data_IF_358907865777
#
_entry.id   IF_358907865777
#
_cell.length_a   1.000
_cell.length_b   1.000
_cell.length_c   1.000
_cell.angle_alpha   90.00
_cell.angle_beta   90.00
_cell.angle_gamma   90.00
#
_symmetry.space_group_name_H-M   'P 1'
#
loop_
_entity.id
_entity.type
_entity.pdbx_description
1 polymer ?
#
# COMPACT_ATOMS: atom_id res chain seq x y z
N UNK A 1 1.90 2.01 -20.88
CA UNK A 1 1.23 3.37 -20.25
C UNK A 1 1.37 3.46 -18.93
N UNK A 2 2.65 3.70 -18.40
CA UNK A 2 2.96 3.97 -16.79
C UNK A 2 3.18 5.36 -16.67
N UNK A 3 3.95 5.99 -17.63
CA UNK A 3 4.39 7.38 -17.83
C UNK A 3 3.34 8.60 -16.65
N UNK A 4 2.00 8.56 -16.73
CA UNK A 4 1.40 9.22 -16.22
C UNK A 4 1.23 9.71 -14.77
N UNK A 5 1.22 8.04 -13.93
CA UNK A 5 1.21 7.61 -12.61
C UNK A 5 2.15 8.29 -11.73
N UNK A 6 3.16 8.10 -12.35
CA UNK A 6 4.57 8.17 -11.97
C UNK A 6 4.86 9.60 -11.85
N UNK A 7 4.30 10.91 -13.08
CA UNK A 7 4.35 11.83 -12.89
C UNK A 7 3.89 13.05 -11.45
N UNK A 8 2.75 12.18 -11.44
CA UNK A 8 1.80 12.74 -10.07
C UNK A 8 2.55 12.25 -8.47
N UNK A 9 2.98 11.17 -8.47
CA UNK A 9 4.01 10.73 -7.47
C UNK A 9 4.97 11.77 -7.22
N UNK A 10 5.87 11.80 -8.16
CA UNK A 10 6.26 12.95 -7.88
C UNK A 10 6.80 13.89 -7.63
N UNK A 11 5.49 14.64 -8.25
CA UNK A 11 5.05 16.09 -7.80
C UNK A 11 4.47 16.32 -6.44
N UNK A 12 3.78 15.25 -6.28
CA UNK A 12 3.55 15.09 -4.77
C UNK A 12 4.62 15.10 -3.57
N UNK A 13 5.91 14.28 -4.06
CA UNK A 13 6.78 14.51 -3.71
C UNK A 13 7.22 15.73 -3.40
N UNK A 14 7.72 16.17 -4.51
CA UNK A 14 8.23 17.87 -4.60
C UNK A 14 7.53 18.89 -3.78
N UNK A 15 6.12 18.66 -3.72
CA UNK A 15 5.13 18.88 -2.95
C UNK A 15 5.25 19.49 -1.63
N UNK A 16 4.88 17.97 -1.38
CA UNK A 16 5.90 17.86 0.08
C UNK A 16 6.64 18.19 0.65
N UNK A 17 7.82 18.40 -0.09
CA UNK A 17 9.57 18.35 0.03
C UNK A 17 9.68 20.31 0.29
N UNK A 18 8.90 20.90 -0.49
CA UNK A 18 8.96 22.28 -0.87
C UNK A 18 8.35 23.20 -0.32
N UNK A 19 7.08 22.57 0.37
CA UNK A 19 5.86 23.24 0.73
C UNK A 19 6.18 24.21 2.06
N UNK A 20 6.37 26.02 2.00
CA UNK A 20 6.36 26.70 2.69
C UNK A 20 5.88 26.60 4.52
N UNK A 21 4.70 25.95 4.55
CA UNK A 21 4.08 25.70 5.79
C UNK A 21 4.37 24.27 6.25
N UNK A 22 4.94 23.28 6.63
CA UNK A 22 5.00 21.74 6.29
C UNK A 22 3.65 22.03 7.37
N UNK A 23 3.05 20.67 7.48
CA UNK A 23 2.35 19.88 8.40
C UNK A 23 2.58 18.19 8.21
N UNK A 24 2.43 17.82 9.40
CA UNK A 24 2.76 15.90 9.57
C UNK A 24 1.40 15.66 9.06
N UNK A 25 0.16 16.16 9.14
CA UNK A 25 -0.53 15.22 8.18
C UNK A 25 -0.67 15.77 6.64
N UNK A 26 0.08 16.20 6.14
CA UNK A 26 0.55 15.50 4.54
C UNK A 26 1.20 14.29 4.12
N UNK A 27 1.87 13.99 5.18
CA UNK A 27 2.86 12.68 5.27
C UNK A 27 2.20 12.30 5.64
N UNK A 28 0.97 11.67 6.89
CA UNK A 28 0.14 10.75 7.03
C UNK A 28 -0.88 10.45 6.25
N UNK A 29 -1.67 11.51 5.47
CA UNK A 29 -2.11 11.55 4.17
C UNK A 29 -1.47 10.40 3.05
N UNK A 30 -0.30 10.39 2.84
CA UNK A 30 0.97 10.22 1.76
C UNK A 30 1.03 8.87 2.14
N UNK A 31 1.70 8.43 3.58
CA UNK A 31 1.66 7.44 4.27
C UNK A 31 0.75 6.47 4.31
N UNK A 32 -0.82 6.54 4.07
CA UNK A 32 -2.06 6.82 3.98
C UNK A 32 -2.38 5.68 2.87
N UNK A 33 -1.14 6.52 1.63
CA UNK A 33 -1.46 5.67 0.52
C UNK A 33 -0.63 4.61 0.22
N UNK A 34 0.67 4.73 0.34
CA UNK A 34 1.63 3.70 0.42
C UNK A 34 1.60 2.68 1.25
N UNK A 35 0.95 2.51 2.66
CA UNK A 35 1.03 2.04 3.72
C UNK A 35 0.92 0.50 3.35
N UNK A 36 -0.18 -0.15 1.92
CA UNK A 36 0.13 -1.42 2.32
C UNK A 36 1.23 -1.94 0.77
N UNK A 37 1.58 -0.89 -0.02
CA UNK A 37 2.24 -0.94 -1.03
C UNK A 37 3.68 -0.82 -0.45
N UNK A 38 4.12 -0.56 0.45
CA UNK A 38 5.40 -0.91 1.15
C UNK A 38 5.31 -2.17 2.51
N UNK A 39 4.19 -2.26 2.77
CA UNK A 39 3.94 -3.77 3.54
C UNK A 39 4.49 -4.70 2.76
N UNK A 40 3.81 -4.86 1.76
CA UNK A 40 4.11 -5.88 0.47
C UNK A 40 5.49 -5.70 0.23
N UNK A 41 6.44 -4.79 -0.09
CA UNK A 41 7.80 -4.92 -0.06
C UNK A 41 8.49 -4.87 0.86
N UNK A 42 8.24 -4.53 2.32
CA UNK A 42 9.28 -4.02 3.04
C UNK A 42 8.33 -3.89 4.92
N UNK A 43 8.31 -5.24 5.22
CA UNK A 43 7.64 -4.84 6.82
C UNK A 43 8.34 -3.80 7.70
N UNK A 44 9.58 -4.36 7.54
CA UNK A 44 10.54 -3.35 8.23
C UNK A 44 10.32 -2.08 8.21
N UNK A 45 11.04 -1.78 6.96
CA UNK A 45 10.39 -0.04 6.16
C UNK A 45 8.91 0.62 6.72
N UNK A 46 7.80 -0.79 6.64
CA UNK A 46 6.61 -0.04 7.28
C UNK A 46 6.85 0.12 8.64
N UNK A 47 7.35 -0.48 9.45
CA UNK A 47 7.58 -0.15 11.16
C UNK A 47 8.39 1.22 11.35
N UNK A 48 9.67 1.18 10.50
CA UNK A 48 10.27 2.02 10.23
C UNK A 48 9.75 3.95 10.03
N UNK A 49 8.62 3.66 8.87
CA UNK A 49 7.61 4.63 8.82
C UNK A 49 6.71 5.07 9.93
N UNK A 50 5.88 3.95 10.39
CA UNK A 50 5.25 4.13 11.13
C UNK A 50 5.63 4.69 12.96
N UNK A 51 7.04 4.38 13.10
CA UNK A 51 8.13 5.01 14.26
C UNK A 51 8.24 6.77 14.08
N UNK A 52 8.72 6.67 12.53
CA UNK A 52 8.91 7.84 11.88
C UNK A 52 7.91 9.43 11.85
N UNK A 53 6.82 8.62 11.78
CA UNK A 53 5.85 9.45 11.62
C UNK A 53 4.63 9.65 13.18
N UNK A 54 5.57 9.21 14.46
CA UNK A 54 4.77 9.44 15.50
C UNK A 54 4.97 10.48 16.10
N UNK A 55 6.15 11.01 16.19
CA UNK A 55 6.48 12.44 16.35
C UNK A 55 5.52 13.79 15.70
N UNK A 56 4.99 14.14 16.15
CA UNK A 56 4.18 15.23 15.57
C UNK A 56 4.49 16.48 15.24
N UNK A 57 6.07 17.01 16.08
CA UNK A 57 6.35 18.17 16.25
C UNK A 57 7.52 18.08 14.95
N UNK A 58 7.78 17.27 14.44
CA UNK A 58 8.87 17.43 13.43
C UNK A 58 8.32 16.89 11.67
N UNK A 59 8.99 17.76 11.06
CA UNK A 59 8.20 17.06 9.21
C UNK A 59 9.54 16.48 8.59
N UNK A 60 9.81 15.17 8.81
CA UNK A 60 10.59 14.54 8.27
C UNK A 60 10.61 13.91 6.81
N UNK A 61 10.09 14.65 6.08
CA UNK A 61 9.57 14.71 4.76
C UNK A 61 10.83 13.46 3.95
N UNK A 62 12.06 13.98 4.24
CA UNK A 62 13.38 13.61 3.50
C UNK A 62 13.21 12.41 3.92
N UNK A 63 13.70 11.95 5.09
CA UNK A 63 13.70 10.56 5.44
C UNK A 63 12.34 9.35 5.06
N UNK A 64 11.30 10.16 5.69
CA UNK A 64 9.75 9.61 4.72
C UNK A 64 10.12 9.32 3.39
N UNK A 65 10.62 9.83 2.93
CA UNK A 65 10.66 9.17 1.28
C UNK A 65 11.83 8.49 0.83
N UNK A 66 13.06 8.50 1.18
CA UNK A 66 14.07 7.91 1.65
C UNK A 66 13.85 6.34 2.48
N UNK A 67 12.77 6.25 3.04
CA UNK A 67 12.54 4.89 3.08
C UNK A 67 11.49 4.19 2.64
N UNK A 68 10.44 5.14 1.85
CA UNK A 68 9.80 4.52 0.55
C UNK A 68 10.50 3.70 -0.50
N UNK A 69 11.75 4.88 -1.09
CA UNK A 69 12.76 4.53 -2.06
C UNK A 69 13.12 3.30 -2.23
N UNK A 70 13.77 3.10 -0.21
CA UNK A 70 14.46 1.58 0.01
C UNK A 70 13.13 0.77 0.11
N UNK A 71 12.12 0.59 0.36
CA UNK A 71 11.54 -0.39 0.62
C UNK A 71 11.42 -0.65 -1.39
N UNK A 72 11.22 0.28 -2.25
CA UNK A 72 10.69 -0.02 -3.37
C UNK A 72 11.79 -0.49 -4.23
N UNK A 73 13.48 -0.43 -3.92
CA UNK A 73 14.70 -1.19 -3.74
C UNK A 73 14.87 -2.31 -4.11
N UNK A 74 13.97 -3.20 -2.67
CA UNK A 74 14.57 -4.51 -2.35
C UNK A 74 13.47 -5.08 -3.26
N UNK A 75 14.17 -6.69 -3.23
CA UNK A 75 13.70 -7.85 -3.88
C UNK A 75 12.31 -8.18 -3.10
N UNK A 76 11.18 -8.57 -4.33
CA UNK A 76 9.87 -8.86 -3.94
C UNK A 76 9.88 -10.49 -3.19
N UNK A 77 9.30 -10.38 -1.48
CA UNK A 77 9.48 -12.01 -0.88
C UNK A 77 7.73 -11.80 -1.39
N UNK A 78 7.74 -13.25 -0.99
CA UNK A 78 5.94 -13.53 -1.40
C UNK A 78 5.38 -13.61 -0.10
N UNK A 79 6.19 -13.76 0.80
CA UNK A 79 5.38 -13.99 2.66
C UNK A 79 4.98 -12.59 2.80
N UNK A 80 5.83 -11.70 1.98
CA UNK A 80 5.66 -9.91 2.49
C UNK A 80 4.30 -9.82 1.32
N UNK A 81 3.88 -10.52 0.21
CA UNK A 81 2.75 -9.83 -0.21
C UNK A 81 1.45 -10.52 0.42
N UNK A 82 1.89 -12.11 0.92
CA UNK A 82 0.51 -12.75 1.31
C UNK A 82 0.17 -12.13 2.62
N UNK A 83 1.16 -11.20 3.26
CA UNK A 83 1.03 -10.30 4.64
C UNK A 83 0.25 -9.18 4.49
N UNK A 84 0.50 -8.49 3.25
CA UNK A 84 -0.23 -7.72 2.52
C UNK A 84 -1.68 -7.48 2.15
N UNK A 85 -1.76 -8.51 1.46
CA UNK A 85 -3.21 -9.17 1.27
C UNK A 85 -3.87 -9.45 2.27
N UNK A 86 -3.21 -9.93 3.57
CA UNK A 86 -4.25 -10.21 4.30
C UNK A 86 -4.59 -8.89 5.29
N UNK A 87 -3.71 -8.24 4.88
CA UNK A 87 -4.17 -6.92 5.62
C UNK A 87 -5.17 -5.87 5.17
N UNK A 88 -5.22 -5.90 3.61
CA UNK A 88 -6.31 -5.30 2.95
C UNK A 88 -7.81 -6.12 2.98
N UNK A 89 -7.56 -7.36 3.04
CA UNK A 89 -8.27 -8.24 2.88
C UNK A 89 -9.43 -8.43 4.64
N UNK A 90 -8.44 -7.94 5.45
CA UNK A 90 -9.26 -7.27 6.78
C UNK A 90 -9.90 -6.70 6.95
N UNK A 91 -10.17 -5.29 6.14
CA UNK A 91 -11.42 -4.47 5.71
C UNK A 91 -12.48 -5.20 5.52
N UNK A 92 -12.81 -6.39 4.54
CA UNK A 92 -14.06 -6.84 4.36
C UNK A 92 -14.50 -8.08 4.83
N UNK A 93 -13.94 -8.75 5.88
CA UNK A 93 -13.90 -9.65 6.64
C UNK A 93 -15.10 -9.28 7.27
N UNK A 94 -15.65 -8.76 7.60
CA UNK A 94 -17.04 -8.64 8.64
C UNK A 94 -18.26 -8.46 7.82
N UNK A 95 -18.37 -8.32 6.33
CA UNK A 95 -19.29 -7.78 5.33
C UNK A 95 -19.01 -8.89 3.90
N UNK A 96 -18.14 -9.47 3.93
CA UNK A 96 -17.46 -10.45 2.92
C UNK A 96 -18.65 -11.69 2.42
N UNK A 97 -19.47 -11.63 1.51
CA UNK A 97 -19.85 -13.29 0.93
C UNK A 97 -18.62 -14.12 1.48
N UNK A 98 -19.52 -15.34 1.36
CA UNK A 98 -19.18 -16.53 1.62
C UNK A 98 -18.22 -17.06 0.35
N UNK A 99 -18.51 -16.49 -1.30
CA UNK A 99 -18.25 -16.48 -2.15
C UNK A 99 -16.62 -15.85 -2.45
N UNK A 100 -16.96 -14.40 -2.31
CA UNK A 100 -15.76 -13.49 -1.83
C UNK A 100 -14.88 -14.42 -1.06
N UNK A 101 -15.22 -14.73 -0.05
CA UNK A 101 -13.77 -15.58 1.12
C UNK A 101 -13.35 -16.44 0.11
N UNK A 102 -14.45 -18.00 -0.02
CA UNK A 102 -13.71 -18.18 -0.89
C UNK A 102 -12.76 -17.87 -2.24
N UNK A 103 -13.37 -17.35 -2.93
CA UNK A 103 -12.41 -16.78 -3.80
C UNK A 103 -11.17 -16.13 -3.51
N UNK A 104 -11.01 -15.06 -2.42
CA UNK A 104 -10.15 -15.00 -1.66
C UNK A 104 -9.06 -15.98 -1.44
N UNK A 105 -9.36 -17.05 -0.20
CA UNK A 105 -8.72 -18.12 0.22
C UNK A 105 -7.98 -18.81 -1.11
N UNK A 106 -9.00 -19.23 -2.04
CA UNK A 106 -8.50 -19.52 -3.51
C UNK A 106 -7.20 -19.37 -3.88
N UNK A 107 -7.69 -17.54 -4.22
CA UNK A 107 -6.58 -16.95 -4.71
C UNK A 107 -5.28 -16.77 -4.00
N UNK A 108 -5.39 -16.77 -3.09
CA UNK A 108 -4.17 -16.47 -1.78
C UNK A 108 -3.37 -18.10 -2.01
N UNK A 109 -4.13 -18.68 -1.76
CA UNK A 109 -3.25 -20.67 -2.00
C UNK A 109 -2.60 -20.32 -3.54
N UNK A 110 -3.42 -20.02 -4.50
CA UNK A 110 -2.69 -20.00 -5.69
C UNK A 110 -1.22 -19.53 -5.80
N UNK A 111 -1.54 -18.16 -4.96
CA UNK A 111 -0.06 -16.99 -5.43
C UNK A 111 1.17 -17.92 -4.90
N UNK A 112 0.48 -18.30 -3.61
CA UNK A 112 1.56 -19.18 -2.54
C UNK A 112 1.92 -20.18 -2.84
N UNK A 113 1.65 -21.14 -4.07
CA UNK A 113 1.70 -22.31 -5.02
C UNK A 113 2.44 -22.03 -5.80
N UNK A 114 2.32 -20.57 -6.60
CA UNK A 114 2.97 -20.51 -7.45
C UNK A 114 2.24 -20.58 -8.65
N UNK A 115 1.00 -21.26 -8.72
CA UNK A 115 -0.09 -21.58 -9.36
C UNK A 115 -0.93 -20.44 -10.06
N UNK A 116 -0.57 -18.81 -9.51
CA UNK A 116 -1.33 -17.95 -9.28
C UNK A 116 -0.42 -16.75 -9.61
N UNK A 117 -1.31 -15.47 -9.64
CA UNK A 117 0.03 -14.51 -9.52
C UNK A 117 -0.74 -13.67 -8.77
N UNK A 118 0.34 -12.56 -8.18
CA UNK A 118 -0.15 -11.28 -7.40
C UNK A 118 -0.97 -10.43 -7.89
N UNK A 119 -0.76 -10.17 -9.16
CA UNK A 119 -1.86 -9.10 -9.75
C UNK A 119 -3.63 -9.62 -9.95
N UNK A 120 -3.80 -10.99 -9.66
CA UNK A 120 -4.62 -11.88 -9.81
C UNK A 120 -5.40 -11.55 -8.92
N UNK A 121 -4.78 -12.11 -7.46
CA UNK A 121 -5.07 -11.35 -5.79
C UNK A 121 -5.64 -9.83 -6.17
N UNK A 122 -4.83 -8.81 -6.03
CA UNK A 122 -4.93 -7.86 -6.46
C UNK A 122 -5.85 -7.32 -7.07
N UNK A 123 -6.33 -7.68 -7.61
CA UNK A 123 -7.27 -7.51 -8.61
C UNK A 123 -8.78 -7.85 -8.51
N UNK A 124 -8.70 -9.30 -7.29
CA UNK A 124 -10.09 -9.77 -6.76
C UNK A 124 -10.11 -8.41 -5.79
N UNK A 125 -9.35 -7.98 -4.51
CA UNK A 125 -9.04 -6.98 -3.87
C UNK A 125 -9.76 -5.83 -3.84
N UNK A 126 -9.05 -5.62 -5.19
CA UNK A 126 -9.65 -4.07 -5.72
C UNK A 126 -11.10 -3.87 -6.00
N UNK A 127 -11.70 -5.36 -6.95
CA UNK A 127 -13.12 -5.26 -7.42
C UNK A 127 -14.23 -5.21 -5.32
N UNK A 128 -13.79 -6.08 -4.47
CA UNK A 128 -14.33 -6.05 -3.29
C UNK A 128 -14.46 -4.40 -2.54
N UNK A 129 -13.07 -4.03 -2.98
CA UNK A 129 -12.95 -2.31 -2.31
C UNK A 129 -13.62 -1.53 -2.66
N UNK A 130 -14.01 -1.84 -4.62
CA UNK A 130 -15.34 -0.86 -5.11
C UNK A 130 -16.55 -1.37 -4.66
N UNK A 131 -16.52 -2.62 -5.09
CA UNK A 131 -18.03 -2.97 -4.44
C UNK A 131 -18.76 -2.47 -2.99
N UNK A 132 -17.43 -2.83 -2.46
CA UNK A 132 -18.10 -2.23 -0.73
C UNK A 132 -17.63 -1.04 -0.27
N UNK A 133 -17.19 0.24 -1.48
CA UNK A 133 -16.49 1.47 -1.35
C UNK A 133 -16.04 1.61 -0.23
N UNK A 134 -14.90 1.36 -0.05
CA UNK A 134 -14.06 1.36 0.98
C UNK A 134 -12.60 2.29 0.54
N UNK A 135 -13.15 3.59 0.52
CA UNK A 135 -12.42 5.15 0.05
C UNK A 135 -11.36 4.93 0.30
N UNK A 136 -10.81 4.68 1.48
CA UNK A 136 -9.53 4.60 1.75
C UNK A 136 -8.27 3.16 1.10
N UNK A 137 -8.77 2.82 0.88
CA UNK A 137 -8.73 1.23 0.11
C UNK A 137 -8.53 1.96 -1.49
N UNK A 138 -9.60 2.49 -1.92
CA UNK A 138 -9.98 2.74 -3.06
C UNK A 138 -8.40 3.65 -3.48
N UNK A 139 -8.35 4.78 -2.51
CA UNK A 139 -7.03 5.53 -2.94
C UNK A 139 -5.72 5.08 -2.18
N UNK A 140 -5.60 3.63 -2.28
CA UNK A 140 -3.89 3.01 -1.91
C UNK A 140 -3.41 2.86 -3.11
N UNK A 141 -2.32 3.23 -2.92
CA UNK A 141 -1.30 2.83 -3.49
C UNK A 141 -1.02 1.09 -4.34
N UNK A 142 -0.97 0.78 -3.40
CA UNK A 142 -1.16 -0.99 -3.37
C UNK A 142 -1.61 -1.33 -4.72
N UNK A 143 -2.88 -0.90 -5.14
CA UNK A 143 -3.79 -1.88 -6.35
C UNK A 143 -2.99 -1.21 -7.77
N UNK A 144 -2.27 -0.22 -8.01
CA UNK A 144 -1.85 0.87 -8.85
C UNK A 144 -0.09 0.63 -8.75
N UNK A 145 0.53 0.49 -7.96
CA UNK A 145 2.17 -0.19 -8.21
C UNK A 145 2.49 -1.77 -7.98
N UNK A 146 3.36 -1.95 -9.28
CA UNK A 146 4.11 -3.25 -9.03
C UNK A 146 5.08 -3.55 -8.44
#
# INVERSE_FOLDING_TARGET
MLEVKDKNLSAIKCQNATIAAPKTVLLEKEWGRYKYAILEKSPAVYQAIRTLLKDKEVYPVQEFYRLIDTAFAEEPHPGYAENAAAHVWGYFKKHATDTERKQYEKNLANYRNNTGTLATLKRQLFKIAEKYEVDYLLQSLYFYLE
#
